data_IF_746845212250
#
_entry.id   IF_746845212250
#
_cell.length_a   1.000
_cell.length_b   1.000
_cell.length_c   1.000
_cell.angle_alpha   90.00
_cell.angle_beta   90.00
_cell.angle_gamma   90.00
#
_symmetry.space_group_name_H-M   'P 1'
#
loop_
_entity.id
_entity.type
_entity.pdbx_description
1 polymer ?
#
# COMPACT_ATOMS: atom_id res chain seq x y z
N UNK A 1 -29.96 -12.35 -53.67
CA UNK A 1 -29.50 -11.73 -52.34
C UNK A 1 -29.69 -11.74 -51.12
N UNK A 2 -29.19 -12.94 -50.20
CA UNK A 2 -29.09 -13.34 -48.81
C UNK A 2 -29.26 -12.64 -48.00
N UNK A 3 -30.62 -12.16 -47.13
CA UNK A 3 -30.87 -11.56 -46.14
C UNK A 3 -29.92 -12.08 -45.00
N UNK A 4 -28.88 -10.90 -44.51
CA UNK A 4 -28.09 -11.27 -43.15
C UNK A 4 -29.32 -11.48 -42.05
N UNK A 5 -29.42 -12.26 -41.35
CA UNK A 5 -30.27 -12.47 -40.75
C UNK A 5 -30.14 -11.13 -38.97
N UNK A 6 -31.35 -11.00 -39.06
CA UNK A 6 -31.14 -9.87 -38.21
C UNK A 6 -30.51 -10.13 -36.87
N UNK A 7 -30.61 -10.94 -36.01
CA UNK A 7 -30.09 -11.34 -35.07
C UNK A 7 -28.32 -11.54 -35.02
N UNK A 8 -28.03 -11.72 -36.43
CA UNK A 8 -26.75 -11.76 -36.72
C UNK A 8 -26.01 -10.21 -36.60
N UNK A 9 -26.76 -9.64 -36.94
CA UNK A 9 -26.34 -8.16 -36.64
C UNK A 9 -26.45 -7.43 -35.31
N UNK A 10 -27.17 -8.01 -34.73
CA UNK A 10 -27.08 -7.48 -33.07
C UNK A 10 -25.99 -8.54 -32.65
N UNK A 11 -26.34 -9.58 -33.18
CA UNK A 11 -24.74 -10.33 -32.50
C UNK A 11 -23.38 -9.79 -32.92
N UNK A 12 -22.91 -8.99 -34.03
CA UNK A 12 -21.54 -8.63 -34.20
C UNK A 12 -22.00 -6.98 -33.61
N UNK A 13 -22.99 -6.59 -32.95
CA UNK A 13 -22.69 -5.03 -32.89
C UNK A 13 -22.70 -5.01 -31.24
N UNK A 14 -23.24 -6.50 -30.60
CA UNK A 14 -23.54 -6.56 -28.82
C UNK A 14 -21.76 -7.19 -28.84
N UNK A 15 -20.79 -7.48 -29.78
CA UNK A 15 -19.60 -8.39 -29.67
C UNK A 15 -18.55 -7.33 -29.96
N UNK A 16 -18.71 -6.29 -30.76
CA UNK A 16 -18.04 -4.82 -31.31
C UNK A 16 -18.10 -4.22 -29.73
N UNK A 17 -19.93 -3.81 -29.17
CA UNK A 17 -19.43 -2.96 -27.57
C UNK A 17 -19.24 -3.77 -26.54
N UNK A 18 -19.18 -4.88 -26.49
CA UNK A 18 -18.23 -5.68 -25.64
C UNK A 18 -16.78 -5.65 -25.95
N UNK A 19 -15.95 -5.50 -27.05
CA UNK A 19 -14.77 -5.49 -27.06
C UNK A 19 -14.59 -4.16 -26.96
N UNK A 20 -15.57 -3.20 -27.37
CA UNK A 20 -15.06 -1.61 -26.79
C UNK A 20 -14.35 -1.21 -25.60
N UNK A 21 -15.90 -2.25 -24.90
CA UNK A 21 -15.85 -1.47 -23.40
C UNK A 21 -14.67 -2.78 -22.61
N UNK A 22 -14.32 -3.18 -23.41
CA UNK A 22 -12.87 -4.43 -22.89
C UNK A 22 -11.71 -3.31 -23.27
N UNK A 23 -11.45 -2.90 -24.74
CA UNK A 23 -10.19 -2.32 -24.73
C UNK A 23 -10.44 -0.55 -23.55
N UNK A 24 -12.07 -0.20 -23.85
CA UNK A 24 -11.57 1.22 -23.15
C UNK A 24 -11.72 1.10 -21.26
N UNK A 25 -12.18 -0.26 -21.12
CA UNK A 25 -12.12 -0.50 -19.81
C UNK A 25 -10.96 -0.83 -19.23
N UNK A 26 -9.80 -1.05 -19.83
CA UNK A 26 -8.71 -0.63 -19.52
C UNK A 26 -7.66 0.50 -19.97
N UNK A 27 -8.44 1.72 -19.57
CA UNK A 27 -7.69 3.12 -19.04
C UNK A 27 -6.20 3.68 -19.20
N UNK A 28 -5.26 3.33 -19.81
CA UNK A 28 -4.24 3.58 -19.61
C UNK A 28 -3.93 4.15 -18.07
N UNK A 29 -2.82 4.10 -17.23
CA UNK A 29 -2.81 4.63 -16.25
C UNK A 29 -1.20 5.44 -16.51
N UNK A 30 -2.36 6.76 -16.96
CA UNK A 30 -0.79 7.76 -16.93
C UNK A 30 -0.89 8.82 -15.50
N UNK A 31 -1.24 8.08 -14.59
CA UNK A 31 -0.15 8.28 -13.32
C UNK A 31 1.14 7.74 -13.26
N UNK A 32 2.02 7.81 -11.89
CA UNK A 32 3.25 7.02 -11.27
C UNK A 32 3.03 6.56 -9.73
N UNK A 33 3.16 6.03 -10.65
CA UNK A 33 3.13 5.29 -8.35
C UNK A 33 4.46 4.87 -7.95
N UNK A 34 4.69 5.66 -6.46
CA UNK A 34 5.68 5.20 -5.67
C UNK A 34 5.16 3.74 -4.67
N UNK A 35 5.43 2.99 -4.55
CA UNK A 35 5.08 2.16 -3.12
C UNK A 35 6.36 2.29 -1.88
N UNK A 36 6.55 2.95 -1.03
CA UNK A 36 7.22 2.36 -0.05
C UNK A 36 7.04 1.49 1.11
N UNK A 37 7.57 0.69 0.93
CA UNK A 37 7.26 -0.69 1.86
C UNK A 37 8.53 -0.89 2.76
N UNK A 38 8.02 -0.77 3.83
CA UNK A 38 8.86 -1.37 5.07
C UNK A 38 7.95 -1.24 6.37
N UNK A 39 8.97 -1.45 7.34
CA UNK A 39 8.02 -1.72 8.86
C UNK A 39 7.49 -0.79 9.27
N UNK A 40 6.47 -0.41 10.04
CA UNK A 40 6.05 0.83 11.17
C UNK A 40 7.71 1.43 11.67
N UNK A 41 7.46 2.72 11.66
CA UNK A 41 8.57 3.37 12.07
C UNK A 41 9.73 3.36 11.63
N UNK A 42 9.47 2.71 10.22
CA UNK A 42 11.15 2.73 9.32
C UNK A 42 10.98 4.34 8.83
N UNK A 43 10.41 5.03 8.52
CA UNK A 43 10.26 6.74 8.42
C UNK A 43 9.66 7.05 6.57
N UNK A 44 8.56 6.45 6.36
CA UNK A 44 8.18 6.18 5.57
C UNK A 44 7.60 7.47 4.86
N UNK A 45 7.00 7.73 5.52
CA UNK A 45 5.75 9.11 6.06
C UNK A 45 6.95 10.35 6.03
N UNK A 46 8.00 10.05 6.72
CA UNK A 46 9.18 11.64 6.50
C UNK A 46 9.52 11.60 5.27
N UNK A 47 9.82 10.68 4.61
CA UNK A 47 10.03 10.00 2.88
C UNK A 47 8.97 10.84 1.71
N UNK A 48 7.66 10.28 2.29
CA UNK A 48 7.07 10.88 1.44
C UNK A 48 6.79 12.61 1.60
N UNK A 49 7.01 13.03 2.71
CA UNK A 49 6.78 14.58 3.37
C UNK A 49 8.12 15.55 2.08
N UNK A 50 9.71 14.51 2.13
CA UNK A 50 10.27 15.02 1.23
C UNK A 50 10.29 15.11 -0.13
N UNK A 51 9.56 14.17 -0.04
CA UNK A 51 9.72 13.63 -1.69
C UNK A 51 8.49 14.42 -2.41
N UNK A 52 7.31 14.64 -1.50
CA UNK A 52 6.35 15.87 -1.90
C UNK A 52 7.29 17.37 -2.39
N UNK A 53 7.70 17.57 -1.44
CA UNK A 53 8.99 19.14 -1.50
C UNK A 53 9.85 18.85 -2.82
N UNK A 54 10.39 18.26 -2.92
CA UNK A 54 11.43 18.02 -3.76
C UNK A 54 10.53 18.13 -5.25
N UNK A 55 9.65 17.52 -5.67
CA UNK A 55 8.69 17.35 -6.65
C UNK A 55 8.02 18.41 -7.04
N UNK A 56 7.67 19.58 -6.46
CA UNK A 56 7.17 20.63 -6.79
C UNK A 56 7.92 21.36 -7.82
N UNK A 57 6.96 21.84 -9.01
CA UNK A 57 5.41 21.85 -8.33
C UNK A 57 4.64 21.10 -9.26
N UNK A 58 5.42 19.87 -9.73
CA UNK A 58 4.85 18.24 -9.85
C UNK A 58 4.05 18.17 -8.73
N UNK A 59 2.63 17.97 -8.86
CA UNK A 59 2.33 17.61 -7.69
C UNK A 59 1.71 15.56 -7.49
N UNK A 60 2.41 15.44 -6.61
CA UNK A 60 1.97 13.79 -5.71
C UNK A 60 1.23 14.20 -4.73
N UNK A 61 0.80 13.24 -4.53
CA UNK A 61 -0.18 12.94 -3.90
C UNK A 61 0.35 11.57 -2.48
N UNK A 62 0.02 12.05 -1.45
CA UNK A 62 0.32 10.69 -0.25
C UNK A 62 -0.56 10.50 0.04
N UNK A 63 -0.36 9.22 0.13
CA UNK A 63 -1.64 7.94 0.90
C UNK A 63 -0.80 7.10 1.10
N UNK A 64 -1.72 6.43 2.08
CA UNK A 64 -1.22 5.18 3.27
C UNK A 64 -2.33 4.57 3.97
N UNK A 65 -1.20 3.33 4.68
CA UNK A 65 -2.50 2.54 5.19
C UNK A 65 -2.92 3.62 6.67
N UNK A 66 -2.28 4.79 7.19
CA UNK A 66 -3.00 5.28 7.97
C UNK A 66 -4.22 5.89 7.80
N UNK A 67 -4.43 6.83 6.13
CA UNK A 67 -5.29 7.60 5.72
C UNK A 67 -6.57 6.74 5.00
N UNK A 68 -6.05 5.39 4.34
CA UNK A 68 -6.81 4.80 3.41
C UNK A 68 -7.43 3.42 4.41
N UNK A 69 -6.46 2.89 5.39
CA UNK A 69 -6.66 1.91 5.96
C UNK A 69 -7.81 2.03 7.55
N UNK A 70 -6.54 2.48 7.72
CA UNK A 70 -7.02 2.64 9.51
C UNK A 70 -7.98 4.09 9.89
N UNK A 71 -7.94 5.23 9.32
CA UNK A 71 -8.69 6.36 9.72
C UNK A 71 -9.95 6.03 8.87
N UNK A 72 -10.50 4.97 7.86
CA UNK A 72 -11.91 5.16 7.54
C UNK A 72 -12.68 4.21 8.70
N UNK A 73 -11.85 3.82 9.48
CA UNK A 73 -12.83 2.31 10.30
C UNK A 73 -13.22 3.57 11.37
N UNK A 74 -13.92 2.78 12.08
CA UNK A 74 -14.31 3.15 13.83
C UNK A 74 -13.05 3.37 14.30
N UNK A 75 -13.11 4.33 15.76
CA UNK A 75 -12.08 4.32 16.39
C UNK A 75 -12.04 3.18 17.87
N UNK A 76 -11.45 2.31 17.91
CA UNK A 76 -11.43 1.07 18.74
C UNK A 76 -11.69 1.86 20.15
N UNK A 77 -12.72 1.75 20.90
CA UNK A 77 -12.71 2.14 22.44
C UNK A 77 -12.71 0.68 22.88
N UNK A 78 -12.88 0.94 24.34
CA UNK A 78 -12.67 -0.24 25.73
C UNK A 78 -14.00 -0.73 25.37
N UNK A 79 -15.38 0.19 24.96
CA UNK A 79 -16.41 0.31 25.07
C UNK A 79 -17.31 -0.69 23.69
N UNK A 80 -16.34 -0.69 22.85
CA UNK A 80 -16.43 -1.78 21.24
C UNK A 80 -15.98 -2.47 21.13
N UNK A 81 -14.42 -2.14 21.66
CA UNK A 81 -13.27 -3.58 21.58
C UNK A 81 -14.08 -5.04 21.16
N UNK A 82 -14.95 -5.74 21.75
CA UNK A 82 -15.62 -7.14 21.84
C UNK A 82 -16.28 -7.03 20.43
N UNK A 83 -17.00 -5.53 19.32
CA UNK A 83 -17.32 -6.23 18.35
C UNK A 83 -16.69 -6.09 17.50
N UNK A 84 -15.39 -5.36 17.56
CA UNK A 84 -14.64 -5.69 16.54
C UNK A 84 -14.03 -6.98 16.54
N UNK A 85 -14.34 -8.22 17.27
CA UNK A 85 -13.72 -9.34 17.01
C UNK A 85 -14.71 -10.23 16.87
N UNK A 86 -15.35 -10.12 17.25
CA UNK A 86 -16.72 -10.93 16.81
C UNK A 86 -18.15 -10.62 16.31
N UNK A 87 -18.64 -11.33 15.29
CA UNK A 87 -18.25 -12.64 14.60
C UNK A 87 -17.68 -12.56 13.52
N UNK A 88 -17.49 -11.53 12.71
CA UNK A 88 -16.62 -11.30 11.84
C UNK A 88 -15.88 -10.39 11.74
N UNK A 89 -14.43 -10.59 12.71
CA UNK A 89 -13.11 -9.79 13.13
C UNK A 89 -12.67 -8.58 11.93
N UNK A 90 -12.75 -7.58 12.35
CA UNK A 90 -12.42 -6.45 11.42
C UNK A 90 -10.68 -6.32 11.77
N UNK A 91 -10.32 -6.54 12.89
CA UNK A 91 -8.98 -6.00 13.55
C UNK A 91 -8.28 -6.30 14.93
N UNK A 92 -7.51 -6.92 14.91
CA UNK A 92 -7.23 -7.13 16.58
C UNK A 92 -5.48 -7.33 17.34
N UNK A 93 -5.31 -7.39 18.02
CA UNK A 93 -3.64 -7.61 18.52
C UNK A 93 -3.58 -8.94 19.16
N UNK A 94 -2.70 -9.87 18.77
CA UNK A 94 -2.01 -10.83 19.45
C UNK A 94 -0.97 -10.32 20.40
N UNK A 95 -0.57 -10.43 21.43
CA UNK A 95 0.76 -10.56 21.87
C UNK A 95 1.41 -11.99 22.42
N UNK A 96 2.78 -11.95 21.86
CA UNK A 96 3.37 -12.64 22.17
C UNK A 96 5.00 -12.78 22.50
N UNK A 97 5.03 -14.01 23.37
CA UNK A 97 7.04 -13.43 23.41
C UNK A 97 7.50 -14.02 22.67
N UNK A 98 8.76 -13.06 22.05
CA UNK A 98 9.79 -12.94 20.91
C UNK A 98 11.00 -13.97 21.17
N UNK A 99 11.80 -14.23 20.36
CA UNK A 99 13.18 -14.52 21.20
C UNK A 99 13.86 -13.41 22.20
N UNK A 100 14.59 -14.23 22.90
CA UNK A 100 15.40 -13.60 24.10
C UNK A 100 14.41 -12.79 24.88
N UNK A 101 12.76 -13.39 25.20
CA UNK A 101 11.73 -12.81 26.29
C UNK A 101 11.58 -11.25 25.51
N UNK A 102 11.36 -10.57 24.66
CA UNK A 102 10.94 -9.55 23.98
C UNK A 102 9.90 -9.76 23.65
N UNK A 103 8.78 -8.91 23.81
CA UNK A 103 7.39 -8.82 23.59
C UNK A 103 6.87 -8.46 21.89
N UNK A 104 6.17 -9.19 21.24
CA UNK A 104 5.81 -8.87 20.20
C UNK A 104 4.41 -8.70 20.28
N UNK A 105 4.01 -7.69 19.38
CA UNK A 105 3.11 -7.11 19.38
C UNK A 105 2.08 -7.03 17.69
N UNK A 106 1.58 -7.93 17.27
CA UNK A 106 0.93 -8.78 15.99
C UNK A 106 0.04 -7.72 15.55
N UNK A 107 -0.14 -7.16 14.78
CA UNK A 107 -1.75 -6.63 14.43
C UNK A 107 -2.35 -7.91 13.04
N UNK A 108 -3.76 -8.30 13.74
CA UNK A 108 -3.95 -9.67 13.09
C UNK A 108 -5.04 -8.51 12.53
N UNK A 109 -5.74 -8.75 11.30
CA UNK A 109 -6.79 -8.60 10.26
C UNK A 109 -7.95 -9.97 10.15
N UNK A 110 -8.65 -9.56 10.07
CA UNK A 110 -9.98 -11.22 9.57
C UNK A 110 -10.28 -10.25 8.68
N UNK A 111 -11.42 -10.94 8.01
CA UNK A 111 -12.23 -10.97 7.12
C UNK A 111 -12.89 -9.37 6.55
N UNK A 112 -13.49 -8.54 7.24
CA UNK A 112 -13.95 -7.53 7.11
C UNK A 112 -12.93 -6.11 6.98
N UNK A 113 -11.83 -6.66 7.55
CA UNK A 113 -10.44 -5.64 7.51
C UNK A 113 -9.57 -6.35 6.30
N UNK A 114 -9.26 -7.46 5.87
CA UNK A 114 -9.09 -7.67 4.51
C UNK A 114 -9.59 -6.80 3.88
N UNK A 115 -11.07 -6.95 3.63
CA UNK A 115 -12.16 -6.44 2.93
C UNK A 115 -11.71 -4.80 2.03
N UNK A 116 -11.44 -3.88 4.13
CA UNK A 116 -10.48 -2.61 3.68
C UNK A 116 -9.13 -2.20 3.11
N UNK A 117 -8.40 -3.25 3.04
CA UNK A 117 -7.28 -3.65 2.45
C UNK A 117 -7.15 -3.54 1.39
N UNK A 118 -8.08 -4.30 1.16
CA UNK A 118 -8.37 -4.46 -0.70
C UNK A 118 -8.68 -3.25 -1.48
N UNK A 119 -10.10 -2.63 -0.32
CA UNK A 119 -10.48 -1.79 -0.91
C UNK A 119 -9.18 0.16 -1.43
N UNK A 120 -8.45 -0.14 -0.07
CA UNK A 120 -7.12 1.22 -0.27
C UNK A 120 -6.27 0.64 -1.68
N UNK A 121 -6.02 -0.50 -1.45
CA UNK A 121 -5.35 -0.71 -2.78
C UNK A 121 -6.07 -0.58 -4.10
N UNK A 122 -7.40 -0.45 -4.44
CA UNK A 122 -8.55 -0.21 -5.14
C UNK A 122 -8.08 1.40 -5.73
N UNK A 123 -8.12 2.07 -4.51
CA UNK A 123 -8.17 3.27 -4.11
C UNK A 123 -7.28 4.39 -4.90
N UNK A 124 -5.61 3.38 -3.92
CA UNK A 124 -4.53 3.82 -4.88
C UNK A 124 -4.86 3.93 -6.28
N UNK A 125 -4.69 2.55 -6.88
CA UNK A 125 -4.64 2.36 -7.93
C UNK A 125 -5.63 3.26 -9.08
N UNK A 126 -7.20 3.65 -8.60
CA UNK A 126 -7.62 4.68 -8.98
C UNK A 126 -7.18 6.29 -9.12
N UNK A 127 -6.53 7.22 -8.14
CA UNK A 127 -5.71 7.67 -8.09
C UNK A 127 -5.03 8.02 -9.13
N UNK A 128 -3.81 7.14 -9.78
CA UNK A 128 -3.13 6.82 -10.51
C UNK A 128 -4.18 6.37 -12.10
N UNK A 129 -5.23 5.63 -12.20
CA UNK A 129 -5.79 5.98 -13.19
C UNK A 129 -6.26 6.91 -13.65
N UNK A 130 -6.57 8.30 -12.93
CA UNK A 130 -7.23 9.34 -13.16
C UNK A 130 -5.93 10.53 -13.47
N UNK A 131 -4.58 9.80 -13.45
CA UNK A 131 -3.41 10.58 -13.80
C UNK A 131 -2.86 11.60 -12.59
N UNK A 132 -3.09 10.70 -11.81
CA UNK A 132 -2.35 11.34 -10.31
C UNK A 132 -1.08 11.01 -10.12
N UNK A 133 0.38 11.67 -9.78
CA UNK A 133 1.47 10.98 -9.35
C UNK A 133 0.94 10.73 -7.50
N UNK A 134 1.36 9.24 -7.63
CA UNK A 134 1.05 9.12 -5.81
C UNK A 134 2.30 8.32 -5.09
N UNK A 135 2.68 8.54 -4.16
CA UNK A 135 3.45 8.44 -3.46
C UNK A 135 2.67 7.45 -2.05
N UNK A 136 2.91 6.16 -1.69
CA UNK A 136 2.40 5.25 -0.60
C UNK A 136 2.96 5.01 0.49
N UNK A 137 2.85 5.20 1.34
CA UNK A 137 3.39 4.99 2.56
C UNK A 137 2.60 3.29 2.67
N UNK A 138 3.47 2.11 2.70
CA UNK A 138 2.32 1.13 2.80
C UNK A 138 3.31 0.02 3.93
N UNK A 139 2.80 -0.53 4.66
CA UNK A 139 3.16 -2.07 5.39
C UNK A 139 2.12 -3.31 4.69
N UNK A 140 3.35 -3.92 4.02
CA UNK A 140 2.97 -5.14 3.98
C UNK A 140 2.82 -6.34 4.81
N UNK A 141 1.50 -6.29 5.94
CA UNK A 141 1.13 -7.06 7.10
C UNK A 141 1.03 -8.20 6.78
N UNK A 142 -0.28 -8.64 5.59
CA UNK A 142 -0.21 -9.66 4.95
C UNK A 142 0.65 -9.56 3.40
N UNK A 143 1.46 -10.54 2.41
CA UNK A 143 2.03 -10.43 1.73
C UNK A 143 0.93 -10.71 0.04
N UNK A 144 -0.20 -10.87 0.48
CA UNK A 144 -1.49 -10.48 -0.04
C UNK A 144 -2.15 -9.61 -0.75
N UNK A 145 -2.14 -8.41 0.21
CA UNK A 145 -2.13 -7.18 -0.30
C UNK A 145 -1.03 -6.22 -0.80
N UNK A 146 0.10 -6.86 -0.87
CA UNK A 146 1.14 -6.44 -1.74
C UNK A 146 0.97 -7.16 -3.04
N UNK A 147 0.90 -8.18 -3.12
CA UNK A 147 0.52 -9.01 -4.05
C UNK A 147 -0.63 -8.40 -4.86
N UNK A 148 -1.86 -8.14 -4.13
CA UNK A 148 -3.10 -7.37 -5.19
C UNK A 148 -2.86 -6.24 -5.52
N UNK A 149 -2.13 -5.72 -4.60
CA UNK A 149 -1.52 -4.09 -5.25
C UNK A 149 -0.99 -3.87 -6.70
N UNK A 150 0.18 -4.76 -6.47
CA UNK A 150 0.79 -4.97 -7.94
C UNK A 150 -0.31 -5.59 -8.94
N UNK A 151 -0.85 -6.15 -8.78
CA UNK A 151 -1.93 -6.36 -9.84
C UNK A 151 -2.57 -5.39 -10.64
N UNK A 152 -3.19 -4.81 -9.38
CA UNK A 152 -3.90 -3.57 -9.68
C UNK A 152 -3.52 -2.93 -10.27
N UNK A 153 -1.88 -2.20 -10.32
CA UNK A 153 -0.90 -1.38 -10.33
C UNK A 153 -0.49 -1.65 -11.43
N UNK A 154 -0.32 -2.88 -12.16
CA UNK A 154 0.22 -3.73 -13.26
C UNK A 154 0.54 -3.06 -14.66
N UNK A 155 -0.62 -1.86 -14.93
CA UNK A 155 -0.86 -1.14 -15.97
C UNK A 155 -0.33 0.35 -15.79
N UNK A 156 0.39 0.69 -14.64
CA UNK A 156 0.82 2.20 -14.58
C UNK A 156 2.11 1.78 -14.14
N UNK A 157 2.73 3.30 -14.36
CA UNK A 157 4.31 3.11 -13.94
C UNK A 157 4.31 3.10 -12.31
N UNK A 158 4.32 1.80 -12.15
CA UNK A 158 4.56 1.57 -10.77
C UNK A 158 5.94 1.27 -9.98
N UNK A 159 6.16 1.67 -9.19
CA UNK A 159 8.00 1.62 -8.82
C UNK A 159 7.99 1.17 -7.59
N UNK A 160 8.48 0.42 -6.65
CA UNK A 160 8.53 -0.37 -5.27
C UNK A 160 9.44 0.13 -4.83
N UNK A 161 9.75 0.54 -3.50
CA UNK A 161 11.13 0.61 -2.56
C UNK A 161 10.65 0.37 -1.73
N UNK A 162 12.24 -0.66 -1.00
CA UNK A 162 12.04 -0.77 0.48
C UNK A 162 12.74 -0.26 1.32
N UNK A 163 11.81 -0.04 1.93
CA UNK A 163 12.89 0.88 3.32
C UNK A 163 13.39 0.04 4.56
N UNK A 164 14.55 0.05 4.08
CA UNK A 164 14.93 -1.00 5.11
C UNK A 164 16.27 -0.38 6.89
N UNK A 165 15.82 -0.77 7.41
CA UNK A 165 16.22 0.13 8.73
C UNK A 165 16.86 -0.99 9.57
N UNK A 166 18.43 -1.24 10.26
CA UNK A 166 18.66 -2.02 11.48
C UNK A 166 17.09 -1.99 12.39
N UNK A 167 17.40 -2.92 13.00
CA UNK A 167 16.30 -3.71 14.10
C UNK A 167 15.97 -2.54 15.32
N UNK A 168 17.41 -2.51 15.78
CA UNK A 168 17.63 -1.44 16.95
C UNK A 168 17.30 -0.74 16.81
N UNK A 169 17.49 0.19 15.83
CA UNK A 169 16.91 1.92 15.48
C UNK A 169 15.54 2.04 15.25
N UNK A 170 15.35 0.81 14.90
CA UNK A 170 13.72 0.66 14.36
C UNK A 170 12.59 0.68 15.97
N UNK A 171 13.59 -0.05 16.86
CA UNK A 171 12.76 -0.38 18.02
C UNK A 171 12.97 1.09 18.97
N UNK A 172 14.33 1.61 18.77
CA UNK A 172 14.32 2.83 19.99
C UNK A 172 13.25 3.54 18.75
N UNK A 173 13.29 4.20 17.50
CA UNK A 173 11.87 4.78 17.18
C UNK A 173 10.52 4.74 17.76
N UNK A 174 10.38 3.53 17.47
CA UNK A 174 8.93 3.18 18.19
C UNK A 174 8.23 3.31 19.55
N UNK A 175 9.90 3.63 20.26
CA UNK A 175 9.89 3.94 22.15
C UNK A 175 9.80 5.04 22.11
N UNK A 176 10.30 6.11 21.09
CA UNK A 176 10.41 7.65 21.36
C UNK A 176 9.08 8.07 20.48
N UNK A 177 8.44 7.24 19.87
CA UNK A 177 7.31 8.22 18.99
C UNK A 177 6.09 7.86 20.45
N UNK A 178 6.13 6.42 20.52
CA UNK A 178 4.68 6.44 21.66
C UNK A 178 3.62 6.29 21.06
N UNK A 179 3.48 6.00 19.93
CA UNK A 179 2.09 6.08 19.21
C UNK A 179 1.64 4.55 18.69
N UNK A 180 2.76 3.41 19.15
CA UNK A 180 2.45 2.15 19.18
C UNK A 180 2.67 1.35 19.55
N UNK A 181 2.22 0.44 20.78
CA UNK A 181 2.70 -0.63 21.42
C UNK A 181 4.54 -0.89 21.23
N UNK A 182 4.88 -1.04 21.99
CA UNK A 182 6.60 -1.06 21.79
C UNK A 182 6.20 -3.26 21.24
N UNK A 183 7.63 -2.90 20.29
CA UNK A 183 7.55 -4.91 19.91
C UNK A 183 6.33 -4.70 18.56
N UNK A 184 5.46 -3.98 17.93
CA UNK A 184 4.58 -4.05 17.11
C UNK A 184 5.63 -3.95 15.94
N UNK A 185 6.39 -3.00 15.74
CA UNK A 185 7.51 -2.92 14.58
C UNK A 185 8.15 -4.45 14.40
N UNK A 186 8.62 -4.94 15.54
CA UNK A 186 9.20 -6.55 15.62
C UNK A 186 8.46 -7.47 14.53
N UNK A 187 6.94 -7.63 14.92
CA UNK A 187 6.40 -8.35 14.84
C UNK A 187 6.28 -8.93 12.90
N UNK A 188 6.72 -7.75 12.36
CA UNK A 188 6.28 -7.77 10.78
C UNK A 188 7.49 -7.15 10.08
N UNK A 189 8.57 -7.55 10.69
CA UNK A 189 10.01 -6.85 10.53
C UNK A 189 10.70 -7.82 9.78
N UNK A 190 10.90 -9.31 9.77
CA UNK A 190 11.00 -10.04 8.83
C UNK A 190 10.72 -10.45 7.72
N UNK A 191 9.32 -10.23 7.72
CA UNK A 191 8.38 -10.56 6.57
C UNK A 191 7.76 -9.51 5.51
N UNK A 192 7.71 -8.27 6.24
CA UNK A 192 7.38 -6.85 5.50
C UNK A 192 7.44 -6.96 3.99
N UNK A 193 8.92 -7.49 4.04
CA UNK A 193 9.24 -7.36 2.49
C UNK A 193 8.69 -8.43 1.50
N UNK A 194 8.33 -9.38 2.13
CA UNK A 194 8.34 -10.99 1.44
C UNK A 194 9.34 -11.36 0.05
N UNK A 195 8.98 -11.89 -0.77
CA UNK A 195 9.47 -12.42 -1.85
C UNK A 195 9.88 -11.74 -3.02
N UNK A 196 9.08 -10.75 -2.76
CA UNK A 196 9.32 -9.63 -3.71
C UNK A 196 10.46 -8.68 -4.22
N UNK A 197 11.08 -8.48 -5.31
CA UNK A 197 11.67 -7.74 -5.96
C UNK A 197 11.35 -6.19 -5.72
N UNK A 198 12.39 -5.32 -5.24
CA UNK A 198 12.07 -3.81 -5.35
C UNK A 198 13.18 -3.12 -6.34
N UNK A 199 12.26 -1.97 -6.77
CA UNK A 199 13.42 -0.88 -8.30
C UNK A 199 14.23 -0.33 -7.47
N UNK A 200 14.20 -0.31 -6.05
CA UNK A 200 15.13 0.53 -5.09
C UNK A 200 15.47 0.11 -3.42
N UNK A 201 16.24 -0.44 -3.40
CA UNK A 201 16.44 -0.38 -1.45
C UNK A 201 17.16 0.60 -1.10
N UNK A 202 16.49 1.38 0.18
CA UNK A 202 17.23 2.58 0.99
C UNK A 202 16.89 2.15 2.01
N UNK A 203 18.40 2.57 3.10
CA UNK A 203 18.62 2.68 5.05
C UNK A 203 18.58 3.76 5.44
N UNK A 204 17.08 3.72 5.58
CA UNK A 204 16.63 5.41 6.68
C UNK A 204 17.43 5.64 7.53
N UNK A 205 18.23 4.70 8.37
CA UNK A 205 19.41 4.50 9.30
C UNK A 205 21.05 5.38 9.02
N UNK A 206 20.79 5.33 7.71
CA UNK A 206 21.88 6.19 6.84
C UNK A 206 21.56 7.44 5.95
N UNK A 207 20.79 7.40 5.93
CA UNK A 207 19.74 8.44 4.88
C UNK A 207 18.92 9.50 4.84
N UNK A 208 19.29 10.61 5.51
CA UNK A 208 17.67 11.87 5.77
C UNK A 208 16.58 11.54 4.65
N UNK A 209 15.79 11.73 4.87
CA UNK A 209 14.73 11.67 4.19
C UNK A 209 14.48 12.69 3.24
N UNK A 210 15.10 13.58 2.92
CA UNK A 210 15.75 14.28 1.83
C UNK A 210 16.93 13.57 0.65
N UNK A 211 17.82 12.79 1.51
CA UNK A 211 18.60 12.27 1.00
C UNK A 211 17.90 11.26 0.03
N UNK A 212 17.11 10.23 0.13
CA UNK A 212 16.10 8.64 0.05
C UNK A 212 15.03 9.55 -0.88
N UNK A 213 14.31 10.99 -0.70
CA UNK A 213 14.27 11.27 -1.63
C UNK A 213 14.88 11.45 -3.44
N UNK A 214 16.16 12.20 -2.90
CA UNK A 214 17.00 12.30 -4.78
C UNK A 214 16.90 10.77 -4.85
N UNK A 215 17.31 9.90 -4.20
CA UNK A 215 17.34 8.28 -4.73
C UNK A 215 16.54 8.11 -5.36
N UNK A 216 15.09 8.19 -4.96
CA UNK A 216 14.02 7.65 -5.22
C UNK A 216 13.97 8.55 -6.60
N UNK A 217 14.28 10.13 -6.60
CA UNK A 217 13.62 10.37 -8.03
C UNK A 217 14.99 10.27 -9.22
N UNK A 218 16.03 9.35 -9.02
CA UNK A 218 16.61 8.99 -10.01
C UNK A 218 16.47 7.93 -10.92
N UNK A 219 15.51 6.86 -10.21
CA UNK A 219 14.67 5.86 -10.43
C UNK A 219 13.85 6.22 -11.78
N UNK A 220 13.18 6.95 -11.35
CA UNK A 220 12.26 7.90 -12.33
C UNK A 220 12.58 8.37 -13.98
N UNK A 221 11.82 8.00 -14.61
CA UNK A 221 11.94 8.72 -16.19
C UNK A 221 11.68 10.29 -15.98
N UNK A 222 12.42 10.77 -16.41
CA UNK A 222 12.91 11.74 -16.87
C UNK A 222 11.39 13.26 -17.54
#
# INVERSE_FOLDING_TARGET
MRKIPFFFILFIACLSLALYFYEHGKRACDGTVIVLNGPSGSGKSSIQNAFQSLMLPNLWIKVGIDNLFDAPMPDITPENMERWQSPNPIRWVETTTGRGGSQVITLMVGDQGEKVAYAMNSAIAAYARNGNNVIVDYIAYDQKWLADLKRKLSTCNAYYVAVDIPLEVLEERERARGTSPSGHARSHYDTVYGPYSYDLRVNSAQYSPEEIAQQIKKILPP
#
